data_IF_221490360676
#
_entry.id   IF_221490360676
#
_cell.length_a   1.000
_cell.length_b   1.000
_cell.length_c   1.000
_cell.angle_alpha   90.00
_cell.angle_beta   90.00
_cell.angle_gamma   90.00
#
_symmetry.space_group_name_H-M   'P 1'
#
loop_
_entity.id
_entity.type
_entity.pdbx_description
1 polymer ?
#
# COMPACT_ATOMS: atom_id res chain seq x y z
N UNK A 1 -3.84 -32.00 49.95
CA UNK A 1 -4.19 -31.46 48.95
C UNK A 1 -4.44 -32.52 48.16
N UNK A 2 -6.22 -32.32 48.17
CA UNK A 2 -6.48 -33.35 47.99
C UNK A 2 -7.27 -34.02 46.79
N UNK A 3 -7.01 -35.54 46.42
CA UNK A 3 -7.52 -35.75 44.86
C UNK A 3 -9.00 -35.27 44.60
N UNK A 4 -9.53 -35.04 45.23
CA UNK A 4 -11.02 -35.01 44.47
C UNK A 4 -11.06 -33.46 43.94
N UNK A 5 -10.52 -32.46 44.80
CA UNK A 5 -10.48 -31.24 44.04
C UNK A 5 -9.51 -30.93 42.77
N UNK A 6 -8.48 -31.76 43.06
CA UNK A 6 -7.67 -31.45 41.61
C UNK A 6 -8.15 -32.28 40.32
N UNK A 7 -9.41 -32.95 40.30
CA UNK A 7 -10.26 -33.90 39.28
C UNK A 7 -11.28 -32.83 39.10
N UNK A 8 -11.94 -32.62 40.02
CA UNK A 8 -12.72 -31.33 39.73
C UNK A 8 -12.38 -30.14 38.91
N UNK A 9 -10.78 -29.76 38.86
CA UNK A 9 -10.32 -28.29 38.25
C UNK A 9 -10.53 -28.79 36.71
N UNK A 10 -9.80 -30.56 36.87
CA UNK A 10 -9.24 -31.05 35.41
C UNK A 10 -11.04 -30.91 34.45
N UNK A 11 -11.84 -31.61 35.14
CA UNK A 11 -13.22 -31.30 34.71
C UNK A 11 -13.64 -30.41 34.10
N UNK A 12 -13.44 -29.07 34.88
CA UNK A 12 -13.57 -27.90 34.50
C UNK A 12 -13.01 -27.10 33.66
N UNK A 13 -11.60 -27.02 33.84
CA UNK A 13 -10.74 -26.77 32.53
C UNK A 13 -10.76 -27.62 31.02
N UNK A 14 -11.35 -29.02 31.20
CA UNK A 14 -11.50 -29.78 29.94
C UNK A 14 -12.76 -29.63 29.44
N UNK A 15 -13.84 -29.34 30.14
CA UNK A 15 -15.23 -28.37 29.38
C UNK A 15 -15.08 -26.88 28.97
N UNK A 16 -14.25 -26.42 29.30
CA UNK A 16 -14.19 -25.25 29.50
C UNK A 16 -13.20 -25.18 27.89
N UNK A 17 -12.00 -25.71 27.76
CA UNK A 17 -11.57 -26.04 26.61
C UNK A 17 -12.16 -26.31 25.04
N UNK A 18 -13.15 -27.19 25.64
CA UNK A 18 -13.81 -28.10 24.20
C UNK A 18 -14.70 -26.84 24.00
N UNK A 19 -15.19 -26.23 25.44
CA UNK A 19 -16.47 -24.69 24.89
C UNK A 19 -15.41 -23.55 23.71
N UNK A 20 -14.16 -23.08 24.31
CA UNK A 20 -13.28 -22.18 23.35
C UNK A 20 -13.41 -22.76 22.15
N UNK A 21 -12.83 -24.27 22.25
CA UNK A 21 -12.40 -24.90 21.05
C UNK A 21 -13.92 -24.87 19.57
N UNK A 22 -15.09 -24.87 20.45
CA UNK A 22 -16.13 -24.53 19.72
C UNK A 22 -16.34 -23.37 19.09
N UNK A 23 -16.12 -22.47 19.99
CA UNK A 23 -16.62 -20.98 19.77
C UNK A 23 -15.26 -20.33 18.76
N UNK A 24 -14.26 -21.15 18.68
CA UNK A 24 -12.85 -20.98 17.60
C UNK A 24 -13.15 -21.54 16.67
N UNK A 25 -13.55 -22.53 16.42
CA UNK A 25 -13.79 -23.22 15.01
C UNK A 25 -15.09 -22.14 14.45
N UNK A 26 -16.45 -21.95 14.90
CA UNK A 26 -17.12 -21.37 14.73
C UNK A 26 -16.51 -19.86 13.98
N UNK A 27 -15.74 -18.78 14.61
CA UNK A 27 -14.91 -17.53 14.71
C UNK A 27 -13.86 -17.65 13.56
N UNK A 28 -13.60 -19.28 12.94
CA UNK A 28 -12.28 -19.42 12.27
C UNK A 28 -13.13 -19.81 10.59
N UNK A 29 -14.61 -20.26 10.95
CA UNK A 29 -15.54 -20.26 9.73
C UNK A 29 -15.88 -19.08 9.01
N UNK A 30 -16.82 -18.06 10.14
CA UNK A 30 -17.11 -17.01 9.64
C UNK A 30 -16.02 -15.96 9.25
N UNK A 31 -14.40 -16.01 10.27
CA UNK A 31 -13.48 -15.07 9.28
C UNK A 31 -13.27 -15.57 7.89
N UNK A 32 -13.44 -16.91 7.86
CA UNK A 32 -12.74 -17.34 6.48
C UNK A 32 -14.15 -17.09 5.13
N UNK A 33 -15.29 -17.58 5.97
CA UNK A 33 -16.07 -16.98 4.67
C UNK A 33 -16.35 -15.21 4.93
N UNK A 34 -16.07 -14.48 5.92
CA UNK A 34 -16.09 -13.20 5.52
C UNK A 34 -14.43 -12.61 4.67
N UNK A 35 -13.88 -13.29 4.96
CA UNK A 35 -13.01 -13.05 3.89
C UNK A 35 -13.04 -12.92 2.51
N UNK A 36 -13.19 -14.80 1.67
CA UNK A 36 -14.08 -14.74 0.68
C UNK A 36 -14.95 -13.96 0.33
N UNK A 37 -15.61 -13.49 0.89
CA UNK A 37 -16.96 -12.47 0.54
C UNK A 37 -16.27 -10.52 0.28
N UNK A 38 -14.99 -10.59 0.95
CA UNK A 38 -14.42 -9.33 0.85
C UNK A 38 -13.59 -9.38 0.02
N UNK A 39 -12.80 -10.73 -0.65
CA UNK A 39 -12.05 -10.72 -1.72
C UNK A 39 -12.82 -10.77 -3.00
N UNK A 40 -13.90 -11.48 -3.18
CA UNK A 40 -14.41 -11.25 -4.25
C UNK A 40 -15.20 -10.16 -4.50
N UNK A 41 -16.05 -9.20 -3.22
CA UNK A 41 -15.99 -7.89 -3.64
C UNK A 41 -15.37 -6.93 -4.04
N UNK A 42 -13.44 -6.67 -3.33
CA UNK A 42 -12.65 -6.40 -4.24
C UNK A 42 -12.63 -6.29 -5.46
N UNK A 43 -12.82 -7.91 -6.09
CA UNK A 43 -12.55 -8.15 -7.17
C UNK A 43 -13.30 -7.56 -8.07
N UNK A 44 -14.28 -7.78 -7.64
CA UNK A 44 -15.88 -7.52 -8.72
C UNK A 44 -16.16 -6.31 -9.23
N UNK A 45 -16.07 -5.20 -7.65
CA UNK A 45 -15.77 -3.73 -7.46
C UNK A 45 -14.23 -2.62 -8.31
N UNK A 46 -13.58 -3.72 -8.57
CA UNK A 46 -12.01 -3.25 -9.23
C UNK A 46 -11.68 -1.91 -7.85
N UNK A 47 -12.27 -2.21 -6.77
CA UNK A 47 -11.55 -1.65 -5.75
C UNK A 47 -10.23 -0.59 -5.64
N UNK A 48 -9.33 -1.92 -6.24
CA UNK A 48 -8.11 -1.58 -6.51
C UNK A 48 -7.55 -0.69 -7.49
N UNK A 49 -8.61 -0.69 -8.35
CA UNK A 49 -7.93 0.18 -9.76
C UNK A 49 -8.83 1.71 -9.29
N UNK A 50 -9.65 1.83 -8.36
CA UNK A 50 -10.49 2.86 -7.82
C UNK A 50 -9.68 4.08 -6.53
N UNK A 51 -9.32 2.79 -5.82
CA UNK A 51 -8.07 3.36 -4.59
C UNK A 51 -6.80 3.68 -5.61
N UNK A 52 -5.83 3.11 -6.00
CA UNK A 52 -4.98 3.19 -6.73
C UNK A 52 -5.34 4.62 -8.02
N UNK A 53 -5.77 5.04 -8.63
CA UNK A 53 -5.84 5.93 -9.42
C UNK A 53 -6.82 7.02 -8.60
N UNK A 54 -7.20 7.05 -7.37
CA UNK A 54 -7.70 8.37 -6.30
C UNK A 54 -6.04 8.71 -5.63
N UNK A 55 -5.35 7.79 -4.94
CA UNK A 55 -3.90 7.96 -4.21
C UNK A 55 -3.07 8.29 -5.28
N UNK A 56 -2.94 8.18 -6.70
CA UNK A 56 -1.98 8.92 -7.30
C UNK A 56 -2.63 10.22 -7.64
N UNK A 57 -3.61 10.18 -8.17
CA UNK A 57 -4.50 11.61 -8.88
C UNK A 57 -4.20 12.65 -7.66
N UNK A 58 -4.42 12.10 -6.42
CA UNK A 58 -4.24 12.86 -5.43
C UNK A 58 -2.42 13.45 -4.83
N UNK A 59 -1.48 12.11 -5.43
CA UNK A 59 -0.68 12.57 -5.00
C UNK A 59 -0.08 13.67 -6.38
N UNK A 60 -0.39 13.24 -7.51
CA UNK A 60 0.41 14.39 -8.74
C UNK A 60 -0.26 15.46 -8.60
N UNK A 61 -1.71 15.82 -7.86
CA UNK A 61 -2.22 16.97 -8.03
C UNK A 61 -3.23 17.72 -8.94
N UNK A 62 -3.53 19.02 -8.91
CA UNK A 62 -4.47 18.92 -10.17
C UNK A 62 -4.05 19.60 -11.53
N UNK A 63 -3.16 19.81 -11.51
CA UNK A 63 -2.34 19.65 -13.09
C UNK A 63 -2.11 18.57 -13.73
N UNK A 64 -3.28 18.61 -14.97
CA UNK A 64 -3.24 17.81 -15.90
C UNK A 64 -1.79 17.36 -16.80
N UNK A 65 -1.06 18.74 -16.72
CA UNK A 65 0.03 18.27 -17.70
C UNK A 65 1.44 17.29 -16.86
N UNK A 66 1.50 17.45 -15.58
CA UNK A 66 2.04 16.72 -14.38
C UNK A 66 1.14 15.30 -14.99
N UNK A 67 0.30 15.12 -15.07
CA UNK A 67 -0.52 14.07 -15.26
C UNK A 67 -0.29 12.94 -16.44
N UNK A 68 -0.24 14.18 -17.28
CA UNK A 68 -0.46 13.19 -19.07
C UNK A 68 0.94 13.13 -19.03
N UNK A 69 2.05 13.76 -18.24
CA UNK A 69 3.56 13.48 -18.61
C UNK A 69 3.71 11.75 -17.74
N UNK A 70 3.23 12.33 -16.73
CA UNK A 70 3.11 10.52 -15.45
C UNK A 70 2.57 9.55 -16.38
N UNK A 71 1.34 9.85 -16.61
CA UNK A 71 0.79 8.23 -17.76
C UNK A 71 1.81 7.81 -18.88
N UNK A 72 2.01 8.99 -19.51
CA UNK A 72 3.09 9.01 -21.00
C UNK A 72 4.37 7.94 -20.06
N UNK A 73 4.62 7.89 -19.66
CA UNK A 73 5.68 7.41 -18.75
C UNK A 73 5.49 5.98 -18.10
N UNK A 74 4.59 6.23 -17.45
CA UNK A 74 4.28 5.18 -16.30
C UNK A 74 3.66 3.99 -17.05
N UNK A 75 3.02 4.34 -18.47
CA UNK A 75 1.63 3.53 -18.88
C UNK A 75 1.51 3.22 -20.11
N UNK A 76 2.82 4.05 -20.89
CA UNK A 76 2.61 4.40 -22.46
C UNK A 76 1.91 5.10 -22.98
N UNK A 77 0.73 5.77 -21.69
CA UNK A 77 -0.31 6.93 -22.31
C UNK A 77 -1.29 6.66 -21.53
N UNK A 78 -2.30 7.46 -21.85
CA UNK A 78 -3.34 7.31 -20.99
C UNK A 78 -4.62 6.10 -21.38
N UNK A 79 -4.40 5.38 -22.65
CA UNK A 79 -4.98 3.97 -22.92
C UNK A 79 -4.16 3.04 -21.94
N UNK A 80 -2.91 2.88 -21.62
CA UNK A 80 -2.28 2.21 -20.37
C UNK A 80 -2.78 2.09 -19.28
N UNK A 81 -3.54 3.36 -18.71
CA UNK A 81 -3.70 3.97 -17.09
C UNK A 81 -4.71 2.64 -17.00
N UNK A 82 -5.44 2.22 -17.07
CA UNK A 82 -6.25 0.96 -16.69
C UNK A 82 -5.75 -0.24 -16.22
N UNK A 83 -4.78 -0.50 -17.09
CA UNK A 83 -3.26 -1.71 -16.71
C UNK A 83 -2.79 -0.95 -15.43
N UNK A 84 -2.19 0.17 -15.62
CA UNK A 84 -1.21 0.79 -14.59
C UNK A 84 -1.80 0.76 -13.05
N UNK A 85 -3.41 0.74 -12.88
CA UNK A 85 -4.36 1.15 -11.47
C UNK A 85 -4.93 -0.19 -11.20
N UNK A 86 -4.64 -1.21 -12.04
CA UNK A 86 -5.49 -2.58 -11.32
C UNK A 86 -3.84 -3.41 -10.79
N UNK A 87 -3.29 -2.79 -10.96
CA UNK A 87 -2.02 -4.02 -10.64
C UNK A 87 -1.81 -3.71 -8.94
N UNK A 88 -0.98 -5.10 -8.68
CA UNK A 88 -0.87 -4.84 -6.89
C UNK A 88 0.44 -3.69 -6.50
N UNK A 89 0.01 -3.06 -5.35
CA UNK A 89 1.09 -1.56 -5.25
C UNK A 89 2.14 -1.69 -5.18
N UNK A 90 3.07 -3.00 -4.65
CA UNK A 90 4.19 -2.97 -5.54
C UNK A 90 4.85 -2.58 -7.29
N UNK A 91 4.26 -3.25 -8.32
CA UNK A 91 4.29 -3.17 -9.26
C UNK A 91 3.87 -1.84 -9.51
N UNK A 92 2.81 -0.92 -8.85
CA UNK A 92 2.26 0.64 -9.65
C UNK A 92 3.57 0.97 -9.15
N UNK A 93 3.65 0.98 -7.95
CA UNK A 93 5.37 1.72 -7.23
C UNK A 93 6.38 1.42 -8.15
N UNK A 94 6.96 0.46 -8.54
CA UNK A 94 8.18 0.14 -9.68
C UNK A 94 7.54 0.74 -11.04
N UNK A 95 6.81 0.94 -11.48
CA UNK A 95 6.54 2.18 -12.60
C UNK A 95 6.18 3.36 -12.56
N UNK A 96 6.15 3.91 -11.33
CA UNK A 96 5.94 5.14 -10.68
C UNK A 96 7.84 5.42 -10.98
N UNK A 97 8.61 4.29 -10.41
CA UNK A 97 9.77 4.60 -10.21
C UNK A 97 10.39 4.21 -11.37
N UNK A 98 10.34 3.94 -11.99
CA UNK A 98 10.74 4.05 -13.91
C UNK A 98 10.52 5.09 -14.43
N UNK A 99 9.06 5.60 -14.26
CA UNK A 99 8.96 7.10 -14.90
C UNK A 99 9.64 8.12 -13.95
N UNK A 100 9.78 8.28 -12.86
CA UNK A 100 10.61 9.09 -12.04
C UNK A 100 12.18 9.37 -12.55
N UNK A 101 12.73 8.02 -12.74
CA UNK A 101 14.23 8.29 -13.23
C UNK A 101 14.44 8.89 -14.89
N UNK A 102 12.88 8.18 -15.44
CA UNK A 102 13.58 8.65 -16.87
C UNK A 102 13.00 10.27 -17.31
N UNK A 103 11.88 10.68 -16.16
CA UNK A 103 11.29 12.18 -15.95
C UNK A 103 13.04 13.03 -15.26
N UNK A 104 13.87 12.39 -14.81
CA UNK A 104 14.97 12.98 -13.85
C UNK A 104 15.90 13.24 -15.01
N UNK A 105 16.12 12.38 -15.97
CA UNK A 105 17.32 12.10 -17.04
C UNK A 105 16.39 12.75 -18.16
N UNK A 106 15.44 13.18 -18.25
CA UNK A 106 15.16 13.68 -19.78
C UNK A 106 14.04 15.34 -18.97
N UNK A 107 14.36 16.45 -18.74
CA UNK A 107 13.20 16.76 -17.74
C UNK A 107 13.29 18.17 -18.60
N UNK A 108 14.03 18.00 -20.04
CA UNK A 108 13.49 19.18 -20.84
C UNK A 108 12.01 18.63 -22.04
N UNK A 109 12.22 16.77 -21.79
CA UNK A 109 10.98 16.38 -22.30
C UNK A 109 9.63 16.00 -21.62
N UNK A 110 9.73 16.24 -20.35
CA UNK A 110 9.28 15.39 -19.57
C UNK A 110 8.93 16.77 -18.49
N UNK A 111 8.53 18.39 -18.43
CA UNK A 111 9.21 19.42 -17.78
C UNK A 111 8.14 19.52 -16.46
N UNK A 112 7.06 19.48 -17.28
CA UNK A 112 5.99 19.67 -16.15
C UNK A 112 6.26 18.36 -14.90
N UNK A 113 6.01 16.94 -15.11
CA UNK A 113 6.53 15.94 -14.24
C UNK A 113 7.74 16.61 -13.74
N UNK A 114 8.55 16.38 -14.54
CA UNK A 114 9.87 17.01 -13.70
C UNK A 114 10.01 18.20 -12.60
N UNK A 115 9.07 18.74 -12.67
CA UNK A 115 8.92 20.55 -12.23
C UNK A 115 8.04 19.58 -10.71
N UNK A 116 7.17 19.04 -11.15
CA UNK A 116 6.15 18.43 -10.02
C UNK A 116 7.51 17.63 -9.10
N UNK A 117 8.10 16.57 -9.53
CA UNK A 117 8.84 15.98 -8.75
C UNK A 117 10.07 16.33 -8.07
N UNK A 118 10.77 17.79 -8.41
CA UNK A 118 11.65 18.49 -7.67
C UNK A 118 11.30 19.83 -7.83
N UNK A 119 9.76 20.10 -7.41
CA UNK A 119 9.64 20.88 -6.18
C UNK A 119 10.12 21.30 -5.27
N UNK A 120 10.35 22.41 -5.06
CA UNK A 120 11.47 22.54 -3.61
C UNK A 120 12.71 22.06 -3.48
N UNK A 121 13.56 22.01 -4.40
CA UNK A 121 14.70 21.28 -4.85
C UNK A 121 15.64 22.02 -3.78
N UNK A 122 17.20 21.90 -2.93
CA UNK A 122 17.54 22.78 -2.58
C UNK A 122 18.60 23.67 -3.32
N UNK A 123 18.67 24.51 -2.74
CA UNK A 123 19.54 25.28 -3.40
C UNK A 123 20.94 25.35 -2.46
N UNK A 124 22.07 25.14 -3.67
CA UNK A 124 23.27 24.53 -2.92
C UNK A 124 24.38 25.77 -4.09
N UNK A 125 24.68 26.96 -3.54
CA UNK A 125 25.06 27.97 -4.50
C UNK A 125 24.82 28.97 -5.13
N UNK A 126 24.93 29.60 -6.11
CA UNK A 126 23.65 30.62 -6.57
C UNK A 126 23.26 29.86 -7.67
N UNK A 127 22.57 28.90 -7.55
CA UNK A 127 21.70 28.48 -8.45
C UNK A 127 21.07 27.16 -7.99
N UNK A 128 19.89 26.81 -8.45
CA UNK A 128 19.01 25.55 -7.63
C UNK A 128 18.80 24.38 -8.37
N UNK A 129 19.04 22.93 -7.44
CA UNK A 129 19.61 22.23 -8.04
C UNK A 129 18.75 21.44 -9.11
N UNK A 130 17.41 21.87 -9.29
CA UNK A 130 16.50 21.51 -10.34
C UNK A 130 16.86 22.33 -11.71
N UNK A 131 17.03 23.85 -12.06
CA UNK A 131 17.36 24.49 -12.46
C UNK A 131 18.96 23.80 -13.29
N UNK A 132 19.70 23.78 -12.40
CA UNK A 132 21.39 23.64 -12.86
C UNK A 132 20.85 22.66 -13.54
N UNK A 133 20.43 20.99 -12.80
CA UNK A 133 20.36 19.84 -13.69
C UNK A 133 19.57 20.06 -15.20
N UNK A 134 18.51 20.44 -14.64
CA UNK A 134 18.02 20.89 -16.08
C UNK A 134 19.11 21.58 -17.52
N UNK A 135 19.79 22.49 -16.96
CA UNK A 135 20.46 22.92 -18.01
C UNK A 135 21.60 22.34 -18.50
N UNK A 136 22.38 21.11 -17.48
CA UNK A 136 23.52 20.68 -17.98
C UNK A 136 22.69 18.74 -18.72
N UNK A 137 21.59 18.32 -18.24
CA UNK A 137 21.31 17.33 -19.05
C UNK A 137 21.35 17.06 -20.17
N UNK A 138 20.94 17.72 -20.85
CA UNK A 138 20.62 17.92 -22.38
C UNK A 138 22.20 17.83 -22.93
N UNK A 139 23.70 18.50 -22.55
CA UNK A 139 24.32 17.93 -22.40
C UNK A 139 25.55 16.72 -22.02
N UNK A 140 25.14 15.88 -21.87
CA UNK A 140 25.52 14.87 -21.49
C UNK A 140 25.54 13.86 -22.95
N UNK A 141 25.34 14.11 -24.27
CA UNK A 141 25.37 13.76 -25.33
C UNK A 141 26.56 14.41 -25.88
N UNK A 142 26.64 15.85 -25.56
CA UNK A 142 27.77 16.96 -26.08
C UNK A 142 28.85 16.22 -26.11
N UNK A 143 29.87 16.01 -27.56
CA UNK A 143 31.15 15.74 -27.47
C UNK A 143 31.79 16.59 -26.39
N UNK A 144 33.04 15.93 -25.28
CA UNK A 144 33.92 16.78 -24.39
C UNK A 144 34.62 17.67 -25.38
N UNK A 145 34.64 18.68 -24.37
CA UNK A 145 35.59 19.93 -25.66
C UNK A 145 37.12 19.41 -25.53
N UNK A 146 37.71 19.62 -26.07
CA UNK A 146 39.42 18.98 -26.91
C UNK A 146 39.81 19.87 -25.54
N UNK A 147 41.12 19.77 -25.19
CA UNK A 147 42.64 19.77 -23.83
C UNK A 147 42.10 21.38 -23.71
N UNK A 148 42.07 21.82 -22.57
CA UNK A 148 42.34 23.39 -21.86
C UNK A 148 41.47 23.63 -21.41
N UNK A 149 41.10 25.47 -20.94
CA UNK A 149 40.51 25.99 -20.14
C UNK A 149 38.86 25.36 -19.82
N UNK A 150 38.56 24.96 -21.63
CA UNK A 150 36.96 25.22 -21.70
C UNK A 150 36.50 23.18 -21.10
N UNK A 151 37.73 22.66 -21.28
CA UNK A 151 37.39 20.91 -20.28
C UNK A 151 37.36 21.28 -18.90
N UNK A 152 38.22 22.00 -18.33
CA UNK A 152 38.19 22.10 -17.06
C UNK A 152 36.96 22.74 -16.11
N UNK A 153 36.49 23.62 -17.08
CA UNK A 153 35.07 24.02 -16.65
C UNK A 153 33.69 23.22 -17.15
N UNK A 154 34.05 22.49 -17.93
CA UNK A 154 33.29 21.48 -18.58
C UNK A 154 33.36 20.32 -17.38
N UNK A 155 34.22 19.80 -16.72
CA UNK A 155 34.57 18.74 -16.31
C UNK A 155 34.20 19.43 -14.75
N UNK A 156 34.00 20.60 -14.48
CA UNK A 156 33.70 21.47 -13.42
C UNK A 156 32.38 21.43 -13.05
N UNK A 157 31.53 21.63 -14.03
CA UNK A 157 29.90 21.78 -14.38
C UNK A 157 29.25 20.80 -14.21
N UNK A 158 29.87 19.24 -14.94
CA UNK A 158 29.54 18.19 -14.85
C UNK A 158 29.61 17.60 -13.61
N UNK A 159 30.52 17.57 -12.50
CA UNK A 159 30.53 17.11 -11.36
C UNK A 159 29.76 17.98 -10.50
N UNK A 160 29.72 19.04 -10.44
CA UNK A 160 28.22 20.26 -9.78
C UNK A 160 27.05 19.78 -10.24
N UNK A 161 26.98 19.29 -11.43
CA UNK A 161 25.65 18.92 -12.16
C UNK A 161 25.05 17.32 -11.87
N UNK A 162 26.67 16.71 -11.71
CA UNK A 162 26.21 15.05 -11.24
C UNK A 162 25.38 14.94 -9.84
N UNK A 163 26.28 15.92 -8.71
CA UNK A 163 25.93 16.28 -7.57
C UNK A 163 25.02 16.59 -6.58
N UNK A 164 24.30 17.69 -8.28
CA UNK A 164 22.67 18.25 -8.03
C UNK A 164 21.69 17.07 -7.87
N UNK A 165 21.92 16.23 -9.29
CA UNK A 165 21.33 14.56 -9.85
C UNK A 165 20.60 14.11 -8.80
N UNK A 166 22.10 13.77 -8.02
CA UNK A 166 22.18 12.92 -7.01
C UNK A 166 21.16 13.29 -6.11
N UNK A 167 21.38 14.71 -5.20
CA UNK A 167 20.25 15.01 -4.24
C UNK A 167 19.38 15.61 -4.77
N UNK A 168 18.62 15.47 -6.05
CA UNK A 168 17.25 15.65 -6.59
C UNK A 168 16.58 14.36 -6.25
N UNK A 169 17.76 13.11 -7.14
CA UNK A 169 17.07 11.57 -6.82
C UNK A 169 16.92 11.36 -5.22
N UNK A 170 18.13 11.81 -4.51
CA UNK A 170 17.60 11.32 -2.79
C UNK A 170 15.71 12.30 -2.38
N UNK A 171 15.71 13.43 -3.03
CA UNK A 171 14.47 14.29 -2.86
C UNK A 171 13.62 13.58 -2.90
N UNK A 172 13.73 13.21 -4.24
CA UNK A 172 12.23 12.58 -4.98
C UNK A 172 12.15 11.02 -4.73
N UNK A 173 13.83 10.07 -4.21
CA UNK A 173 13.23 9.04 -3.50
C UNK A 173 12.29 9.26 -1.75
N UNK A 174 12.38 10.26 -1.52
CA UNK A 174 12.15 10.41 0.06
C UNK A 174 10.85 10.51 -0.40
N UNK A 175 9.96 11.28 -1.07
CA UNK A 175 8.78 11.67 -1.85
C UNK A 175 7.73 10.18 -2.28
N UNK A 176 8.64 9.72 -2.55
CA UNK A 176 7.78 8.09 -3.23
C UNK A 176 8.01 7.42 -1.76
N UNK A 177 9.04 7.09 -0.85
CA UNK A 177 8.66 6.16 0.44
C UNK A 177 7.51 6.81 1.46
N UNK A 178 7.35 8.43 1.41
CA UNK A 178 6.26 8.97 1.83
C UNK A 178 4.95 8.61 1.06
N UNK A 179 4.81 8.28 -0.33
CA UNK A 179 3.94 7.67 -0.97
C UNK A 179 3.06 6.50 -0.55
N UNK A 180 4.41 5.62 -0.95
CA UNK A 180 4.45 4.21 -0.61
C UNK A 180 4.05 4.00 0.65
N UNK A 181 4.40 4.32 1.34
CA UNK A 181 3.92 4.55 3.14
C UNK A 181 2.59 4.92 3.11
N UNK A 182 1.89 5.74 2.79
CA UNK A 182 0.30 6.42 2.72
C UNK A 182 -0.25 5.69 2.08
N UNK A 183 0.10 4.56 0.85
CA UNK A 183 -0.35 3.73 -0.13
C UNK A 183 -0.92 2.92 0.44
N UNK A 184 -0.21 2.04 1.36
CA UNK A 184 -0.14 0.65 1.89
C UNK A 184 -0.56 1.00 3.04
N UNK A 185 -0.31 2.08 4.06
CA UNK A 185 -1.10 2.07 4.99
C UNK A 185 -2.34 2.80 5.50
N UNK A 186 -2.85 2.73 4.10
CA UNK A 186 -4.35 3.39 3.69
C UNK A 186 -4.89 2.78 3.49
N UNK A 187 -4.18 1.57 2.14
CA UNK A 187 -5.35 0.27 1.88
C UNK A 187 -5.68 -0.35 3.05
N UNK A 188 -4.00 -0.69 3.74
CA UNK A 188 -4.57 -1.76 5.03
C UNK A 188 -5.51 -1.26 6.07
N UNK A 189 -5.77 -0.20 5.95
CA UNK A 189 -6.71 0.36 7.29
C UNK A 189 -8.10 -0.07 6.27
N UNK A 190 -7.98 0.52 5.20
CA UNK A 190 -9.70 0.62 4.38
C UNK A 190 -9.56 -1.23 4.20
N UNK A 191 -9.43 -1.77 4.14
CA UNK A 191 -9.49 -3.71 4.02
C UNK A 191 -10.28 -3.98 5.83
N UNK A 192 -9.39 -3.55 6.81
CA UNK A 192 -9.59 -3.76 8.04
C UNK A 192 -10.91 -3.37 8.93
N UNK A 193 -11.38 -2.17 8.21
CA UNK A 193 -12.42 -1.28 8.60
C UNK A 193 -13.82 -2.08 7.60
N UNK A 194 -13.36 -2.37 6.56
CA UNK A 194 -14.06 -2.99 5.74
C UNK A 194 -14.52 -4.43 6.80
N UNK A 195 -13.65 -5.30 6.98
CA UNK A 195 -13.11 -6.26 7.11
C UNK A 195 -14.24 -6.49 8.71
N UNK A 196 -14.16 -5.71 9.71
CA UNK A 196 -14.65 -5.64 10.85
C UNK A 196 -16.54 -5.36 10.77
N UNK A 197 -16.55 -4.23 9.81
CA UNK A 197 -17.59 -3.99 10.12
C UNK A 197 -18.54 -4.90 8.88
N UNK A 198 -17.93 -5.49 8.03
CA UNK A 198 -18.76 -6.80 7.32
C UNK A 198 -18.45 -8.11 8.25
N UNK A 199 -17.87 -7.91 9.35
CA UNK A 199 -17.58 -9.42 10.08
C UNK A 199 -18.95 -9.02 10.64
N UNK A 200 -18.84 -7.70 11.41
CA UNK A 200 -19.83 -7.69 12.55
C UNK A 200 -21.05 -7.59 12.00
N UNK A 201 -21.92 -6.83 10.85
CA UNK A 201 -22.64 -7.13 10.43
C UNK A 201 -23.56 -8.91 10.35
N UNK A 202 -22.42 -9.59 9.25
CA UNK A 202 -22.44 -11.10 8.83
C UNK A 202 -22.83 -12.20 10.21
N UNK A 203 -22.37 -11.37 11.55
CA UNK A 203 -22.67 -12.23 12.94
C UNK A 203 -23.65 -11.42 13.17
N UNK A 204 -24.36 -10.45 13.13
CA UNK A 204 -25.34 -10.15 13.73
C UNK A 204 -26.64 -10.63 12.94
N UNK A 205 -26.33 -11.10 11.46
CA UNK A 205 -27.80 -11.53 10.97
C UNK A 205 -27.79 -13.00 10.54
N UNK A 206 -26.60 -13.61 11.28
CA UNK A 206 -26.28 -14.86 11.24
C UNK A 206 -27.01 -16.04 12.21
N UNK A 207 -26.79 -14.93 13.47
CA UNK A 207 -27.11 -15.31 15.09
C UNK A 207 -27.92 -16.05 15.20
N UNK A 208 -29.36 -14.95 14.42
CA UNK A 208 -30.83 -15.69 15.16
C UNK A 208 -30.76 -16.84 14.38
N UNK A 209 -30.35 -17.03 12.75
CA UNK A 209 -30.44 -18.24 12.07
C UNK A 209 -29.92 -19.34 12.80
N UNK A 210 -28.86 -19.54 13.44
CA UNK A 210 -28.41 -20.67 13.51
C UNK A 210 -28.95 -20.74 15.18
N UNK A 211 -29.60 -19.92 15.97
CA UNK A 211 -29.93 -20.00 16.92
C UNK A 211 -31.70 -20.95 17.28
N UNK A 212 -31.65 -22.11 17.06
CA UNK A 212 -32.28 -23.06 17.30
C UNK A 212 -32.78 -22.74 18.85
N UNK A 213 -34.30 -22.10 19.32
CA UNK A 213 -34.97 -22.43 20.28
C UNK A 213 -34.70 -21.07 21.85
N UNK A 214 -34.32 -19.91 21.63
CA UNK A 214 -33.92 -18.58 22.09
C UNK A 214 -33.28 -18.06 21.45
N UNK A 215 -34.45 -16.38 21.55
CA UNK A 215 -34.41 -15.29 21.34
C UNK A 215 -32.57 -14.68 21.95
N UNK A 216 -31.84 -14.86 21.53
CA UNK A 216 -30.57 -14.07 22.27
C UNK A 216 -31.14 -12.57 21.63
N UNK A 217 -30.60 -11.93 23.16
CA UNK A 217 -31.25 -10.57 23.60
C UNK A 217 -30.23 -9.73 22.27
N UNK A 218 -30.96 -8.47 21.91
CA UNK A 218 -30.43 -7.73 21.15
C UNK A 218 -29.24 -7.30 21.03
N UNK A 219 -28.88 -6.41 22.63
CA UNK A 219 -27.76 -6.24 23.32
C UNK A 219 -26.84 -7.20 22.93
N UNK A 220 -26.99 -8.28 23.41
CA UNK A 220 -25.73 -9.44 23.54
C UNK A 220 -25.66 -9.92 21.80
N UNK A 221 -26.60 -9.84 20.54
CA UNK A 221 -26.33 -10.11 19.96
C UNK A 221 -25.27 -8.94 19.07
N UNK A 222 -25.86 -7.34 19.93
CA UNK A 222 -24.48 -6.20 19.20
C UNK A 222 -23.22 -6.66 19.79
N UNK A 223 -23.16 -6.60 21.28
CA UNK A 223 -21.76 -7.44 21.53
C UNK A 223 -20.95 -8.31 20.91
N UNK A 224 -21.67 -9.28 20.61
CA UNK A 224 -20.93 -10.43 19.95
C UNK A 224 -20.62 -10.33 18.07
N UNK A 225 -21.39 -9.32 17.90
CA UNK A 225 -21.02 -8.84 16.18
C UNK A 225 -19.63 -7.71 16.27
N UNK A 226 -19.78 -7.00 17.24
CA UNK A 226 -18.47 -6.40 17.78
C UNK A 226 -17.09 -7.22 17.73
N UNK A 227 -17.44 -7.47 18.69
CA UNK A 227 -16.01 -8.21 19.10
C UNK A 227 -15.66 -9.30 17.96
N UNK A 228 -16.57 -9.95 17.19
CA UNK A 228 -16.34 -10.75 16.07
C UNK A 228 -15.55 -9.80 14.61
N UNK A 229 -16.19 -8.68 15.04
CA UNK A 229 -15.71 -7.85 13.72
C UNK A 229 -14.36 -7.59 13.96
N UNK A 230 -14.08 -7.31 15.49
CA UNK A 230 -12.85 -6.86 16.09
C UNK A 230 -11.88 -7.93 15.84
N UNK A 231 -11.78 -9.75 15.68
CA UNK A 231 -11.30 -10.65 16.15
C UNK A 231 -11.49 -11.06 14.53
N UNK A 232 -12.19 -10.57 13.53
CA UNK A 232 -12.33 -11.51 12.25
C UNK A 232 -10.70 -11.20 11.56
N UNK A 233 -10.18 -10.56 11.37
CA UNK A 233 -8.51 -10.10 10.94
C UNK A 233 -7.63 -10.76 11.35
N UNK A 234 -7.75 -11.20 13.04
CA UNK A 234 -6.20 -11.68 13.94
C UNK A 234 -6.73 -13.06 13.39
N UNK A 235 -8.58 -13.54 13.11
CA UNK A 235 -8.62 -14.78 12.93
C UNK A 235 -7.96 -15.62 11.72
N UNK A 236 -8.07 -14.52 10.59
CA UNK A 236 -7.64 -14.58 9.03
C UNK A 236 -5.74 -15.51 9.27
N UNK A 237 -5.08 -14.32 9.88
CA UNK A 237 -3.30 -14.58 10.73
C UNK A 237 -3.34 -15.59 11.69
N UNK A 238 -3.84 -16.02 12.48
CA UNK A 238 -3.90 -17.51 13.05
C UNK A 238 -4.48 -18.40 12.23
N UNK A 239 -5.16 -18.59 11.41
CA UNK A 239 -5.55 -19.67 10.56
C UNK A 239 -4.51 -20.07 8.86
N UNK A 240 -3.77 -18.60 8.76
CA UNK A 240 -2.96 -18.99 7.92
C UNK A 240 -1.36 -19.21 8.82
N UNK A 241 -1.29 -19.35 10.22
CA UNK A 241 -0.15 -19.20 10.64
C UNK A 241 -0.54 -21.23 11.24
N UNK A 242 -1.58 -21.38 11.21
CA UNK A 242 -1.78 -23.01 11.54
C UNK A 242 -1.97 -24.01 10.14
N UNK A 243 -2.21 -23.43 8.96
CA UNK A 243 -1.95 -23.99 7.84
C UNK A 243 -0.45 -24.14 7.15
N UNK A 244 0.45 -23.21 7.43
CA UNK A 244 1.83 -23.33 7.50
C UNK A 244 2.19 -24.25 8.18
N UNK A 245 2.18 -24.89 9.19
CA UNK A 245 2.71 -25.73 10.26
C UNK A 245 2.22 -27.09 9.93
N UNK A 246 0.81 -27.08 9.36
CA UNK A 246 0.82 -28.52 8.72
C UNK A 246 0.48 -28.83 7.54
N UNK A 247 1.61 -28.22 6.66
CA UNK A 247 1.91 -28.13 5.20
C UNK A 247 3.65 -28.94 5.68
N UNK A 248 4.54 -28.68 6.74
CA UNK A 248 5.61 -28.44 7.18
C UNK A 248 5.52 -30.21 8.03
N UNK A 249 4.84 -30.83 8.12
CA UNK A 249 4.81 -32.31 8.45
C UNK A 249 4.17 -33.17 7.18
#
# INVERSE_FOLDING_TARGET
MDGPALAALAKALEGFAGRILDYALVLAAIGTVTMALLELLKAVGRARYVFNRRMVERWLGADPAVRREFLDLAAGGAAGAQALYDQPGEKLLGQMQAAVNVALDFPGVFPAYYGFLTAGAPTVGAEADDQRWKRFAPRIVEPVPPEGASREQFEADSRQSSQARARLGHLVTRRLDVFQTRLEYTWARLNQAVAVVGGGLLLYYLLPVAGGAGEVPWTTRLALAVVGGLVAPFAKDVVNALTGLRVRR
#
